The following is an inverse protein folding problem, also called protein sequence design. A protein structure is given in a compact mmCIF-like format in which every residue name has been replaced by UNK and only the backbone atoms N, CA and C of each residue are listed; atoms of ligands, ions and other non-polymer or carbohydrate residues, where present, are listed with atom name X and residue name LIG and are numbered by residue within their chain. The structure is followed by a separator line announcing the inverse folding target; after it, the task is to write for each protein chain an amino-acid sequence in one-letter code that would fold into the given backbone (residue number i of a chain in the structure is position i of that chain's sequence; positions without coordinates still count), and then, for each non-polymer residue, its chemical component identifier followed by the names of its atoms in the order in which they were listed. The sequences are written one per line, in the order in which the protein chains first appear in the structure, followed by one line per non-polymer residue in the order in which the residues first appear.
data_IF_755544327400
#
_entry.id   IF_755544327400
#
_cell.length_a   1.000
_cell.length_b   1.000
_cell.length_c   1.000
_cell.angle_alpha   90.00
_cell.angle_beta   90.00
_cell.angle_gamma   90.00
#
_symmetry.space_group_name_H-M   'P 1'
#
loop_
_entity.id
_entity.type
_entity.pdbx_description
1 polymer ?
#
# COMPACT_ATOMS: atom_id res chain seq x y z
N UNK A 1 15.31 22.40 -27.40
CA UNK A 1 15.22 21.43 -27.15
C UNK A 1 14.14 22.13 -25.83
N UNK A 2 12.80 22.39 -26.05
CA UNK A 2 11.99 22.41 -24.88
C UNK A 2 11.39 20.78 -24.43
N UNK A 3 12.10 20.49 -22.99
CA UNK A 3 11.00 19.55 -22.44
C UNK A 3 10.62 20.56 -20.76
N UNK A 4 9.38 20.87 -21.15
CA UNK A 4 8.83 21.85 -20.42
C UNK A 4 8.24 20.76 -19.17
N UNK A 5 8.25 20.78 -18.08
CA UNK A 5 7.85 19.39 -17.04
C UNK A 5 6.29 20.28 -17.05
N UNK A 6 5.42 20.08 -17.51
CA UNK A 6 4.17 20.58 -17.15
C UNK A 6 3.76 19.36 -15.71
N UNK A 7 4.74 19.62 -14.86
CA UNK A 7 3.75 19.13 -13.48
C UNK A 7 1.88 19.68 -13.56
N UNK A 8 1.62 18.36 -14.22
CA UNK A 8 -0.11 19.00 -14.01
C UNK A 8 -0.58 19.15 -12.82
N UNK A 9 -1.35 19.97 -12.51
CA UNK A 9 -1.87 19.96 -10.54
C UNK A 9 -2.15 18.43 -10.69
N UNK A 10 -2.13 17.77 -9.39
CA UNK A 10 -3.18 16.86 -9.12
C UNK A 10 -4.09 17.16 -8.88
N UNK A 11 -5.34 17.17 -9.55
CA UNK A 11 -6.49 17.92 -9.15
C UNK A 11 -7.08 17.13 -7.36
N UNK A 12 -7.04 18.33 -6.81
CA UNK A 12 -7.10 17.68 -5.34
C UNK A 12 -8.88 17.23 -5.53
N UNK A 13 -9.05 16.04 -5.99
CA UNK A 13 -9.84 15.86 -5.37
C UNK A 13 -9.90 14.85 -3.99
N UNK A 14 -10.51 15.41 -3.10
CA UNK A 14 -11.25 14.52 -2.00
C UNK A 14 -10.34 13.82 -1.38
N UNK A 15 -9.68 14.13 -0.28
CA UNK A 15 -9.37 12.88 0.96
C UNK A 15 -10.09 12.54 0.86
N UNK A 16 -10.94 11.27 0.41
CA UNK A 16 -11.43 9.97 0.92
C UNK A 16 -12.08 9.77 2.07
N UNK A 17 -13.06 10.00 2.47
CA UNK A 17 -13.21 10.03 4.26
C UNK A 17 -13.11 8.37 4.17
N UNK A 18 -13.66 8.11 5.96
CA UNK A 18 -13.10 6.68 6.43
C UNK A 18 -14.26 5.54 5.56
N UNK A 19 -14.06 5.39 5.25
CA UNK A 19 -14.85 3.74 4.63
C UNK A 19 -16.65 4.06 5.20
N UNK A 20 -18.00 4.35 4.46
CA UNK A 20 -18.96 4.48 4.83
C UNK A 20 -19.75 2.81 5.53
N UNK A 21 -21.10 3.00 6.43
CA UNK A 21 -21.19 1.97 6.69
C UNK A 21 -21.97 1.53 5.45
N UNK A 22 -22.77 2.06 4.52
CA UNK A 22 -22.99 1.88 2.99
C UNK A 22 -22.04 0.95 2.56
N UNK A 23 -20.98 1.11 2.50
CA UNK A 23 -19.59 0.80 1.61
C UNK A 23 -19.37 -0.50 2.56
N UNK A 24 -19.60 -0.93 4.08
CA UNK A 24 -19.23 -2.14 4.58
C UNK A 24 -20.52 -2.66 4.40
N UNK A 25 -21.76 -2.30 4.73
CA UNK A 25 -22.93 -3.36 4.17
C UNK A 25 -22.63 -4.18 2.74
N UNK A 26 -22.49 -3.42 1.93
CA UNK A 26 -22.40 -3.80 0.23
C UNK A 26 -21.01 -4.72 0.37
N UNK A 27 -19.99 -4.24 1.20
CA UNK A 27 -18.55 -5.70 1.14
C UNK A 27 -19.04 -6.78 2.39
N UNK A 28 -19.71 -6.24 2.76
CA UNK A 28 -20.46 -8.00 3.60
C UNK A 28 -21.66 -8.28 3.32
N UNK A 29 -22.36 -8.23 2.35
CA UNK A 29 -23.13 -9.33 1.40
C UNK A 29 -22.25 -9.71 0.48
N UNK A 30 -21.74 -9.12 -0.39
CA UNK A 30 -20.49 -9.97 -1.40
C UNK A 30 -19.83 -10.56 -0.74
N UNK A 31 -19.57 -10.82 0.81
CA UNK A 31 -18.29 -11.44 1.16
C UNK A 31 -19.32 -12.18 2.10
N UNK A 32 -20.80 -12.40 1.98
CA UNK A 32 -21.56 -13.70 2.73
C UNK A 32 -21.13 -13.40 4.30
N UNK A 33 -21.09 -12.31 4.86
CA UNK A 33 -20.84 -12.28 6.13
C UNK A 33 -21.63 -11.24 6.48
N UNK A 34 -21.62 -11.28 8.32
CA UNK A 34 -22.61 -10.00 8.68
C UNK A 34 -22.14 -8.63 8.77
N UNK A 35 -22.87 -7.92 8.38
CA UNK A 35 -22.24 -6.26 8.73
C UNK A 35 -21.51 -5.49 9.78
N UNK A 36 -22.14 -6.28 10.93
CA UNK A 36 -21.31 -5.58 12.43
C UNK A 36 -19.76 -6.30 12.59
N UNK A 37 -20.10 -7.84 12.04
CA UNK A 37 -18.85 -8.63 12.04
C UNK A 37 -17.61 -7.71 11.52
N UNK A 38 -17.92 -7.73 9.86
CA UNK A 38 -16.88 -6.71 9.30
C UNK A 38 -16.36 -4.86 9.37
N UNK A 39 -17.34 -4.91 10.05
CA UNK A 39 -17.19 -3.52 10.77
C UNK A 39 -16.13 -3.68 11.90
N UNK A 40 -16.29 -4.89 12.71
CA UNK A 40 -15.70 -5.34 13.87
C UNK A 40 -14.08 -4.94 13.16
N UNK A 41 -14.07 -5.96 12.41
CA UNK A 41 -12.64 -5.92 11.83
C UNK A 41 -12.13 -5.04 10.94
N UNK A 42 -13.20 -4.26 10.76
CA UNK A 42 -12.03 -2.92 9.92
C UNK A 42 -12.11 -2.16 10.90
N UNK A 43 -12.35 -1.68 12.50
CA UNK A 43 -12.07 -1.03 13.09
C UNK A 43 -11.18 -1.60 14.38
N UNK A 44 -10.55 -3.21 14.34
CA UNK A 44 -9.47 -3.43 15.25
C UNK A 44 -8.20 -3.76 14.26
N UNK A 45 -8.68 -4.12 13.13
CA UNK A 45 -7.55 -4.53 12.11
C UNK A 45 -6.82 -3.61 11.09
N UNK A 46 -7.93 -2.35 11.17
CA UNK A 46 -7.22 -1.91 10.12
C UNK A 46 -6.48 -0.63 10.54
N UNK A 47 -5.46 0.07 10.01
CA UNK A 47 -4.13 1.23 10.54
C UNK A 47 -5.46 2.57 10.17
N UNK A 48 -6.75 2.57 10.59
CA UNK A 48 -7.37 3.95 10.10
C UNK A 48 -7.13 4.10 8.05
N UNK A 49 -7.06 5.35 8.07
CA UNK A 49 -6.64 6.17 6.70
C UNK A 49 -6.39 5.24 5.93
N UNK A 50 -6.83 4.81 4.82
CA UNK A 50 -5.95 4.01 3.81
C UNK A 50 -5.34 4.72 2.92
N UNK A 51 -5.12 6.23 2.69
CA UNK A 51 -4.64 7.15 2.01
C UNK A 51 -3.75 8.13 3.28
N UNK A 52 -2.98 8.98 2.26
CA UNK A 52 -2.32 10.06 2.94
C UNK A 52 -3.01 10.91 2.51
N UNK A 53 -2.86 12.73 3.23
CA UNK A 53 -3.20 13.38 3.13
C UNK A 53 -2.86 13.97 1.51
N UNK A 54 -1.46 13.72 1.21
CA UNK A 54 -1.52 13.51 -0.57
C UNK A 54 -2.02 13.10 -1.40
N UNK A 55 -3.11 11.90 -1.05
CA UNK A 55 -3.45 11.40 -1.36
C UNK A 55 -2.83 10.12 -2.19
N UNK A 56 -2.37 9.62 -2.19
CA UNK A 56 -1.26 8.55 -2.16
C UNK A 56 -1.60 7.52 -0.96
N UNK A 57 -1.82 6.17 -1.91
CA UNK A 57 -2.30 5.14 -0.84
C UNK A 57 -1.06 4.82 0.32
N UNK A 58 -1.33 4.22 1.60
CA UNK A 58 -0.51 4.55 2.13
C UNK A 58 0.19 3.01 2.15
N UNK A 59 1.56 2.59 2.60
CA UNK A 59 2.06 1.40 1.48
C UNK A 59 2.91 1.40 2.83
N UNK A 60 3.66 0.29 3.15
CA UNK A 60 4.39 -0.49 3.39
C UNK A 60 5.34 -1.26 2.43
N UNK A 61 6.50 -0.85 2.66
CA UNK A 61 7.71 -1.74 1.61
C UNK A 61 8.57 -2.57 2.36
N UNK A 62 8.37 -3.51 1.65
CA UNK A 62 9.21 -4.91 2.37
C UNK A 62 10.47 -5.05 1.46
N UNK A 63 11.56 -4.94 1.98
CA UNK A 63 12.52 -5.62 1.21
C UNK A 63 13.21 -6.56 1.41
N UNK A 64 12.53 -7.49 2.08
CA UNK A 64 12.89 -9.17 1.89
C UNK A 64 11.93 -9.24 1.08
N UNK A 65 10.64 -8.88 0.45
CA UNK A 65 9.81 -9.34 -0.71
C UNK A 65 10.45 -9.02 -1.67
N UNK A 66 11.46 -7.74 -1.62
CA UNK A 66 11.68 -7.35 -2.85
C UNK A 66 12.92 -8.01 -3.41
N UNK A 67 13.62 -8.45 -2.42
CA UNK A 67 14.91 -9.21 -2.68
C UNK A 67 14.31 -10.49 -3.56
N UNK A 68 13.22 -11.06 -2.66
CA UNK A 68 12.73 -12.51 -3.49
C UNK A 68 12.41 -11.98 -4.79
N UNK A 69 11.53 -11.35 -5.26
CA UNK A 69 10.90 -10.61 -6.23
C UNK A 69 11.90 -10.46 -7.09
N UNK A 70 13.26 -9.97 -7.11
CA UNK A 70 14.80 -9.55 -7.68
C UNK A 70 15.35 -10.37 -8.00
N UNK A 71 15.70 -11.98 -6.94
CA UNK A 71 15.90 -12.92 -7.47
C UNK A 71 15.00 -13.96 -8.35
N UNK A 72 13.72 -13.94 -8.24
CA UNK A 72 12.49 -14.53 -9.53
C UNK A 72 12.62 -13.72 -10.81
N UNK A 73 13.55 -12.58 -10.85
CA UNK A 73 13.36 -11.76 -12.20
C UNK A 73 14.97 -11.82 -12.44
N UNK A 74 15.87 -13.32 -11.91
CA UNK A 74 16.91 -13.70 -12.50
C UNK A 74 18.13 -12.22 -12.34
N UNK A 75 17.44 -11.36 -11.00
CA UNK A 75 18.75 -10.49 -11.05
C UNK A 75 19.42 -11.04 -9.76
N UNK A 76 20.57 -10.40 -9.27
CA UNK A 76 20.77 -10.43 -8.44
C UNK A 76 21.42 -10.06 -6.87
N UNK A 77 19.93 -10.62 -6.13
CA UNK A 77 19.32 -9.47 -4.92
C UNK A 77 20.87 -9.53 -3.98
N UNK A 78 21.86 -10.44 -3.94
CA UNK A 78 22.93 -10.57 -3.09
C UNK A 78 23.79 -9.43 -3.52
N UNK A 79 24.19 -9.29 -4.65
CA UNK A 79 25.26 -7.80 -5.05
C UNK A 79 24.25 -6.59 -5.01
N UNK A 80 23.07 -6.28 -5.18
CA UNK A 80 22.37 -5.60 -4.83
C UNK A 80 22.11 -4.82 -3.32
N UNK A 81 22.24 -5.97 -2.38
CA UNK A 81 22.20 -6.00 -0.81
C UNK A 81 23.51 -5.13 -0.73
N UNK A 82 24.36 -5.19 -1.09
CA UNK A 82 25.74 -4.80 -0.80
C UNK A 82 25.42 -3.52 -1.14
N UNK A 83 25.04 -3.11 -1.68
CA UNK A 83 25.08 -1.50 -2.53
C UNK A 83 23.94 -0.82 -1.65
N UNK A 84 22.34 -1.87 -1.56
CA UNK A 84 21.39 -0.95 -0.66
C UNK A 84 20.55 -1.75 0.06
N UNK A 85 21.80 -2.02 1.34
CA UNK A 85 21.21 -2.98 2.62
C UNK A 85 20.51 -2.85 3.35
N UNK A 86 19.62 -1.25 3.10
CA UNK A 86 17.96 -0.77 3.62
C UNK A 86 17.04 -1.14 3.02
N UNK A 87 17.63 -1.13 1.92
CA UNK A 87 16.11 -1.40 0.38
C UNK A 87 16.21 -2.90 0.42
N UNK A 88 17.56 -3.73 -0.06
CA UNK A 88 17.23 -4.95 -0.04
C UNK A 88 18.05 -5.75 0.75
N UNK A 89 17.21 -6.87 1.75
CA UNK A 89 17.81 -7.56 2.26
C UNK A 89 16.86 -9.00 2.54
N UNK A 90 17.65 -10.04 3.29
CA UNK A 90 17.04 -12.05 2.46
C UNK A 90 16.48 -11.57 3.59
N UNK A 91 16.78 -11.71 4.91
CA UNK A 91 15.12 -11.76 6.01
C UNK A 91 14.91 -10.26 6.84
N UNK A 92 13.74 -10.46 7.22
CA UNK A 92 13.48 -9.15 7.83
C UNK A 92 14.12 -8.74 9.19
N UNK A 93 14.80 -8.39 9.49
CA UNK A 93 15.30 -7.44 10.70
C UNK A 93 14.64 -6.71 11.15
N UNK A 94 13.70 -6.87 12.69
CA UNK A 94 13.05 -6.30 13.05
C UNK A 94 13.64 -5.28 14.78
#
# INVERSE_FOLDING_TARGET
MVIGERSAPLNQKSVRDKISWEEIVTAARRLQIEPCALQAVCTVESSGQGFLPSGRPKILFEGHIFWRELAKRRYQPEILAASFPSIIYRQWTA
#
